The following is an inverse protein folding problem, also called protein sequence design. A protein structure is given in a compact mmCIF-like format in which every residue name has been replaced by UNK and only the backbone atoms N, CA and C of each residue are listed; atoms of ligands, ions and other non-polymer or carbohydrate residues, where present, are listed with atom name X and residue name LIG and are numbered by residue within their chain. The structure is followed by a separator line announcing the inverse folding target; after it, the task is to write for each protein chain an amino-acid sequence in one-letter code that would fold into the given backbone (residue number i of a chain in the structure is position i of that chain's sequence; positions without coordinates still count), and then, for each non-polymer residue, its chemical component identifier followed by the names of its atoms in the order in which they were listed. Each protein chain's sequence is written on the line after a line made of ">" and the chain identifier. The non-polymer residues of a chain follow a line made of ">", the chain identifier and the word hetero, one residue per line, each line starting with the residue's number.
data_IF_735264601059
#
_entry.id   IF_735264601059
#
_cell.length_a   1.000
_cell.length_b   1.000
_cell.length_c   1.000
_cell.angle_alpha   90.00
_cell.angle_beta   90.00
_cell.angle_gamma   90.00
#
_symmetry.space_group_name_H-M   'P 1'
#
loop_
_entity.id
_entity.type
_entity.pdbx_description
1 polymer ?
#
# COMPACT_ATOMS: atom_id res chain seq x y z
N UNK A 1 -10.20 -10.81 0.69
CA UNK A 1 -9.43 -10.81 -0.04
C UNK A 1 -8.48 -9.98 0.16
N UNK A 2 -6.87 -9.68 0.09
CA UNK A 2 -6.03 -8.70 0.23
C UNK A 2 -4.99 -8.49 -0.66
N UNK A 3 -4.34 -7.38 -1.14
CA UNK A 3 -3.20 -7.49 -1.86
C UNK A 3 -1.78 -7.05 -0.64
N UNK A 4 -0.61 -6.86 -1.55
CA UNK A 4 0.47 -6.99 -0.58
C UNK A 4 1.41 -7.09 -1.32
N UNK A 5 2.90 -6.80 -1.21
CA UNK A 5 4.36 -6.83 -1.33
C UNK A 5 4.96 -8.02 -0.68
N UNK A 6 5.14 -8.97 -1.71
CA UNK A 6 6.21 -9.43 -1.57
C UNK A 6 7.69 -9.11 -1.36
N UNK A 7 7.99 -9.40 -0.32
CA UNK A 7 9.73 -9.17 0.04
C UNK A 7 10.25 -10.48 0.34
N UNK A 8 12.02 -10.60 0.15
CA UNK A 8 12.64 -11.58 0.62
C UNK A 8 12.37 -11.96 2.11
N UNK A 9 12.20 -13.07 2.64
CA UNK A 9 12.31 -13.09 4.08
C UNK A 9 13.44 -12.82 4.67
N UNK A 10 13.44 -12.07 5.98
CA UNK A 10 14.14 -11.75 6.67
C UNK A 10 14.69 -10.19 6.64
N UNK A 11 14.29 -9.36 5.70
CA UNK A 11 14.70 -8.00 5.24
C UNK A 11 13.85 -6.76 6.22
N UNK A 12 13.34 -6.91 7.47
CA UNK A 12 12.50 -6.84 8.78
C UNK A 12 12.68 -4.76 8.50
N UNK A 13 13.88 -4.93 7.94
CA UNK A 13 14.11 -3.28 7.93
C UNK A 13 13.59 -2.87 6.58
N UNK A 14 13.84 -3.11 5.75
CA UNK A 14 12.98 -3.18 4.62
C UNK A 14 11.32 -3.19 4.09
N UNK A 15 10.89 -4.18 4.82
CA UNK A 15 9.76 -4.07 5.40
C UNK A 15 9.14 -3.02 5.93
N UNK A 16 9.69 -2.73 7.19
CA UNK A 16 9.33 -1.42 8.31
C UNK A 16 9.26 -0.15 7.15
N UNK A 17 9.96 0.17 6.61
CA UNK A 17 9.70 1.66 5.72
C UNK A 17 9.46 1.18 4.28
N UNK A 18 8.77 0.14 3.83
CA UNK A 18 7.50 -0.22 3.22
C UNK A 18 6.66 0.29 3.45
N UNK A 19 6.79 -0.63 4.58
CA UNK A 19 5.45 -0.52 5.22
C UNK A 19 4.74 0.62 5.39
N UNK A 20 5.66 1.52 6.44
CA UNK A 20 5.54 2.98 6.51
C UNK A 20 4.78 3.81 5.07
N UNK A 21 5.84 3.61 3.70
CA UNK A 21 5.51 4.58 2.67
C UNK A 21 4.49 4.53 2.41
N UNK A 22 3.67 2.98 2.30
CA UNK A 22 2.46 2.73 1.59
C UNK A 22 1.49 3.26 2.27
N UNK A 23 1.02 3.06 3.91
CA UNK A 23 0.59 3.85 4.80
C UNK A 23 0.04 4.89 4.91
N UNK A 24 1.75 5.89 4.17
CA UNK A 24 1.96 7.25 3.62
C UNK A 24 1.00 8.12 2.81
N UNK A 25 1.29 6.73 1.51
CA UNK A 25 0.57 6.95 0.26
C UNK A 25 -1.18 6.76 0.10
N UNK A 26 -1.66 5.23 1.37
CA UNK A 26 -2.61 5.35 1.23
C UNK A 26 -3.88 6.43 1.92
N UNK A 27 -2.81 7.13 3.08
CA UNK A 27 -3.59 8.29 3.81
C UNK A 27 -3.61 9.62 3.34
N UNK A 28 -2.26 9.88 2.36
CA UNK A 28 -2.49 10.82 1.23
C UNK A 28 -3.23 10.45 0.18
N UNK A 29 -4.39 9.57 0.01
CA UNK A 29 -4.63 9.40 -1.27
C UNK A 29 -4.41 9.26 -2.68
N UNK A 30 -3.71 9.17 -2.30
CA UNK A 30 -2.46 8.95 -3.53
C UNK A 30 -2.76 6.95 -4.05
N UNK A 31 -2.94 6.59 -3.38
CA UNK A 31 -3.10 5.17 -3.87
C UNK A 31 -5.11 4.32 -4.50
N UNK A 32 -5.61 5.84 -3.71
CA UNK A 32 -6.75 5.68 -4.67
C UNK A 32 -6.98 6.68 -5.98
N UNK A 33 -6.19 7.72 -6.07
CA UNK A 33 -5.94 8.45 -7.05
C UNK A 33 -5.33 7.82 -8.56
N UNK A 34 -4.56 6.67 -7.80
CA UNK A 34 -3.66 5.37 -8.89
C UNK A 34 -4.92 4.55 -9.27
N UNK A 35 -5.92 4.26 -7.74
CA UNK A 35 -6.87 2.84 -8.91
C UNK A 35 -7.86 3.24 -9.50
N UNK A 36 -8.19 4.66 -9.33
CA UNK A 36 -9.53 5.15 -10.35
C UNK A 36 -8.89 6.09 -11.67
N UNK A 37 -7.52 6.09 -11.61
CA UNK A 37 -6.92 6.39 -12.82
C UNK A 37 -7.00 5.14 -13.49
N UNK A 38 -6.32 4.07 -13.08
CA UNK A 38 -5.98 2.83 -14.20
C UNK A 38 -7.44 1.82 -14.25
N UNK A 39 -8.26 1.19 -13.07
CA UNK A 39 -9.04 1.08 -12.67
C UNK A 39 -10.69 1.53 -12.90
N UNK A 40 -10.91 2.95 -12.84
CA UNK A 40 -11.68 3.96 -12.26
C UNK A 40 -12.96 3.03 -11.05
N UNK A 41 -11.92 2.73 -10.43
CA UNK A 41 -12.96 2.03 -9.03
C UNK A 41 -11.49 2.08 -8.22
N UNK A 42 -12.65 2.24 -6.49
CA UNK A 42 -11.42 2.57 -5.83
C UNK A 42 -10.90 1.16 -4.83
N UNK A 43 -9.48 0.31 -5.14
CA UNK A 43 -9.13 -0.83 -4.97
C UNK A 43 -7.88 -0.62 -3.21
N UNK A 44 -8.46 0.78 -2.56
CA UNK A 44 -7.75 0.87 -1.62
C UNK A 44 -7.70 -0.16 -0.26
N UNK A 45 -6.94 -0.12 0.36
CA UNK A 45 -6.54 -1.07 1.36
C UNK A 45 -6.76 -0.14 2.56
N UNK A 46 -7.40 0.39 3.40
CA UNK A 46 -7.01 0.90 4.64
C UNK A 46 -6.16 0.23 5.58
N UNK A 47 -4.70 0.83 5.80
CA UNK A 47 -3.85 0.96 6.51
C UNK A 47 -4.04 0.66 7.89
N UNK A 48 -4.03 -0.67 8.20
CA UNK A 48 -4.41 -1.06 9.63
C UNK A 48 -3.44 -0.18 10.87
N UNK A 49 -4.19 0.94 11.67
CA UNK A 49 -3.20 1.22 13.36
C UNK A 49 -2.43 -0.03 13.90
#
# INVERSE_FOLDING_TARGET
>A
YGMGVGLRKGNSALKAKLDSALCAMINSGKVKAASENWFKDDYTIACKK
#
